data_IF_804418209386
#
_entry.id   IF_804418209386
#
_cell.length_a   1.000
_cell.length_b   1.000
_cell.length_c   1.000
_cell.angle_alpha   90.00
_cell.angle_beta   90.00
_cell.angle_gamma   90.00
#
_symmetry.space_group_name_H-M   'P 1'
#
loop_
_entity.id
_entity.type
_entity.pdbx_description
1 polymer ?
#
# COMPACT_ATOMS: atom_id res chain seq x y z
N UNK A 1 10.05 -21.30 9.56
CA UNK A 1 9.82 -22.15 7.95
C UNK A 1 11.31 -21.54 7.23
N UNK A 2 12.64 -22.28 6.44
CA UNK A 2 13.55 -22.05 6.29
C UNK A 2 13.67 -21.86 4.41
N UNK A 3 13.66 -21.06 3.64
CA UNK A 3 14.44 -21.70 2.46
C UNK A 3 15.53 -22.71 1.86
N UNK A 4 15.75 -22.77 1.16
CA UNK A 4 16.51 -23.45 0.55
C UNK A 4 17.73 -23.49 0.70
N UNK A 5 18.27 -22.52 1.22
CA UNK A 5 19.50 -21.65 1.15
C UNK A 5 19.86 -21.45 3.00
N UNK A 6 18.58 -21.90 3.82
CA UNK A 6 18.59 -21.64 5.20
C UNK A 6 18.04 -20.71 6.04
N UNK A 7 17.83 -19.63 5.00
CA UNK A 7 16.97 -18.19 5.50
C UNK A 7 15.55 -18.36 5.97
N UNK A 8 15.45 -17.23 6.79
CA UNK A 8 13.85 -17.28 7.32
C UNK A 8 13.06 -16.88 6.54
N UNK A 9 12.11 -17.54 5.84
CA UNK A 9 11.09 -16.39 5.00
C UNK A 9 10.30 -15.63 5.49
N UNK A 10 10.44 -14.48 5.12
CA UNK A 10 9.93 -13.55 5.63
C UNK A 10 9.17 -12.00 4.76
N UNK A 11 8.44 -11.31 5.09
CA UNK A 11 7.85 -10.20 4.40
C UNK A 11 8.84 -9.01 5.45
N UNK A 12 9.22 -8.07 4.24
CA UNK A 12 9.72 -6.85 4.91
C UNK A 12 8.43 -5.94 4.82
N UNK A 13 8.40 -4.94 5.09
CA UNK A 13 7.44 -3.80 5.64
C UNK A 13 8.23 -2.67 4.84
N UNK A 14 7.90 -1.45 4.43
CA UNK A 14 8.53 -0.90 3.68
C UNK A 14 7.75 0.21 3.84
N UNK A 15 7.57 1.07 5.00
CA UNK A 15 6.55 2.36 5.35
C UNK A 15 7.30 3.61 4.74
N UNK A 16 6.54 4.13 3.53
CA UNK A 16 7.14 5.20 2.59
C UNK A 16 6.53 6.68 3.01
N UNK A 17 5.65 6.80 4.45
CA UNK A 17 5.13 7.64 4.79
C UNK A 17 5.33 7.85 5.96
N UNK A 18 6.33 8.17 6.86
CA UNK A 18 7.06 8.05 7.71
C UNK A 18 6.61 9.43 8.52
N UNK A 19 5.85 9.64 9.73
CA UNK A 19 5.95 10.84 10.04
C UNK A 19 5.47 11.22 11.40
N UNK A 20 6.08 11.64 12.25
CA UNK A 20 6.17 11.75 14.24
C UNK A 20 5.34 12.66 14.23
N UNK A 21 4.39 12.32 14.54
CA UNK A 21 3.30 13.19 15.79
C UNK A 21 3.96 14.01 16.16
N UNK A 22 3.66 15.21 16.43
CA UNK A 22 4.19 16.77 16.76
C UNK A 22 3.22 16.88 18.26
N UNK A 23 2.71 16.20 18.36
CA UNK A 23 1.13 16.63 19.46
C UNK A 23 2.33 16.37 21.14
N UNK A 24 2.37 16.72 21.98
CA UNK A 24 3.18 15.93 23.36
C UNK A 24 2.24 15.16 23.95
N UNK A 25 2.99 14.03 24.30
CA UNK A 25 2.08 12.50 24.97
C UNK A 25 1.39 13.42 26.15
N UNK A 26 0.23 12.86 25.97
CA UNK A 26 -0.87 13.14 27.11
C UNK A 26 -1.78 15.00 27.06
N UNK A 27 -1.44 15.75 25.76
CA UNK A 27 -1.59 16.93 25.50
C UNK A 27 -2.77 16.46 24.31
N UNK A 28 -4.35 17.29 24.81
CA UNK A 28 -5.11 17.82 23.69
C UNK A 28 -5.65 16.49 23.09
N UNK A 29 -6.11 16.45 22.04
CA UNK A 29 -6.43 15.47 21.05
C UNK A 29 -5.18 13.96 21.37
N UNK A 30 -3.99 14.12 21.74
CA UNK A 30 -2.99 12.89 21.88
C UNK A 30 -3.33 11.81 22.21
N UNK A 31 -4.03 11.36 23.60
CA UNK A 31 -4.51 10.28 23.98
C UNK A 31 -4.93 9.50 23.18
N UNK A 32 -6.45 9.85 22.75
CA UNK A 32 -7.20 8.97 21.17
C UNK A 32 -6.48 8.90 20.34
N UNK A 33 -5.11 9.38 19.79
CA UNK A 33 -4.39 9.15 19.09
C UNK A 33 -3.05 8.52 19.42
N UNK A 34 -2.90 7.69 20.56
CA UNK A 34 -1.54 7.14 21.01
C UNK A 34 -1.08 6.46 19.80
N UNK A 35 -1.62 5.83 19.20
CA UNK A 35 -0.90 5.03 18.12
C UNK A 35 0.02 5.49 17.12
N UNK A 36 -0.81 7.04 17.11
CA UNK A 36 0.68 8.07 16.29
C UNK A 36 1.86 8.27 16.63
N UNK A 37 2.33 8.03 18.12
CA UNK A 37 3.65 7.92 18.49
C UNK A 37 4.44 6.86 17.78
N UNK A 38 3.79 6.18 17.16
CA UNK A 38 4.72 5.07 16.64
C UNK A 38 5.01 4.98 15.18
N UNK A 39 5.88 5.34 14.11
CA UNK A 39 5.55 4.86 12.94
C UNK A 39 5.93 3.69 12.59
N UNK A 40 5.93 2.49 13.47
CA UNK A 40 4.98 1.20 13.06
C UNK A 40 4.92 0.66 14.79
N UNK A 41 4.58 -0.24 15.24
CA UNK A 41 4.21 -0.79 16.03
C UNK A 41 3.80 -2.25 15.87
N UNK A 42 4.03 -3.69 17.12
CA UNK A 42 4.10 -4.90 16.56
C UNK A 42 3.51 -5.01 18.13
N UNK A 43 1.71 -5.89 17.46
CA UNK A 43 1.42 -6.86 19.31
C UNK A 43 1.31 -7.94 19.04
N UNK A 44 1.07 -9.01 20.18
CA UNK A 44 0.46 -9.89 20.24
C UNK A 44 -1.21 -9.64 19.69
N UNK A 45 -1.89 -10.51 19.14
CA UNK A 45 -2.79 -10.79 18.48
C UNK A 45 -3.71 -11.00 20.12
N UNK A 46 -5.16 -10.19 20.04
CA UNK A 46 -6.05 -10.30 20.66
C UNK A 46 -7.49 -9.85 20.58
N UNK A 47 -8.38 -10.49 20.45
CA UNK A 47 -9.55 -10.36 20.46
C UNK A 47 -10.51 -8.77 21.25
N UNK A 48 -9.51 -8.72 21.83
CA UNK A 48 -9.94 -7.09 22.62
C UNK A 48 -9.24 -6.00 21.89
N UNK A 49 -8.36 -6.58 20.86
CA UNK A 49 -7.53 -5.13 20.74
C UNK A 49 -7.44 -4.82 19.10
N UNK A 50 -8.71 -5.21 18.81
CA UNK A 50 -9.10 -4.73 16.73
C UNK A 50 -8.77 -3.86 16.48
N UNK A 51 -8.80 -2.76 16.98
CA UNK A 51 -9.09 -1.42 16.11
C UNK A 51 -8.17 -0.60 17.45
N UNK A 52 -7.18 0.30 16.98
CA UNK A 52 -6.30 1.09 17.56
C UNK A 52 -7.10 2.56 18.00
N UNK A 53 -8.44 2.68 17.59
CA UNK A 53 -9.43 3.95 17.87
C UNK A 53 -10.75 3.01 17.61
N UNK A 54 -11.62 4.32 18.31
CA UNK A 54 -13.03 4.84 18.18
C UNK A 54 -13.70 5.99 17.63
N UNK A 55 -14.61 5.25 17.03
CA UNK A 55 -15.74 6.18 16.65
C UNK A 55 -16.26 7.45 17.86
N UNK A 56 -16.25 7.18 19.04
CA UNK A 56 -16.47 7.83 20.13
C UNK A 56 -15.17 8.20 20.95
N UNK A 57 -13.64 8.47 20.18
CA UNK A 57 -12.69 8.82 20.81
C UNK A 57 -12.86 10.64 20.61
N UNK A 58 -13.16 10.86 19.94
CA UNK A 58 -13.37 12.51 20.31
C UNK A 58 -14.71 13.20 21.06
N UNK A 59 -15.31 12.00 21.50
CA UNK A 59 -16.57 12.66 22.42
C UNK A 59 -15.66 13.10 23.96
N UNK A 60 -14.54 11.42 24.04
CA UNK A 60 -14.05 12.06 25.83
C UNK A 60 -12.91 11.84 25.72
N UNK A 61 -11.51 13.00 25.32
CA UNK A 61 -10.86 12.69 25.33
C UNK A 61 -9.46 12.35 26.08
N UNK A 62 -10.42 12.64 27.31
CA UNK A 62 -9.70 11.78 28.54
C UNK A 62 -9.97 10.77 29.11
N UNK A 63 -10.94 9.52 29.06
CA UNK A 63 -11.05 8.76 29.02
C UNK A 63 -11.30 8.37 27.56
N UNK A 64 -10.54 7.98 26.93
CA UNK A 64 -10.85 7.21 25.72
C UNK A 64 -11.35 5.63 25.53
N UNK A 65 -12.22 5.74 24.46
CA UNK A 65 -13.05 4.00 24.98
C UNK A 65 -11.58 2.91 24.44
N UNK A 66 -11.03 3.67 23.40
CA UNK A 66 -9.73 2.65 23.09
C UNK A 66 -8.92 3.49 23.16
N UNK A 67 -7.51 2.86 24.04
CA UNK A 67 -6.12 3.21 24.30
C UNK A 67 -5.05 2.01 23.52
N UNK A 68 -4.76 2.82 22.75
CA UNK A 68 -3.73 1.86 21.98
C UNK A 68 -2.23 1.77 22.71
N UNK A 69 -1.92 2.69 23.46
CA UNK A 69 -0.88 2.58 24.18
C UNK A 69 -1.06 1.73 25.68
N UNK A 70 -2.14 0.96 25.72
CA UNK A 70 -2.08 -0.27 26.83
C UNK A 70 -2.20 -1.17 26.15
N UNK A 71 -1.77 -0.85 24.55
CA UNK A 71 -1.49 -2.29 23.58
C UNK A 71 -0.30 -3.06 23.97
N UNK A 72 0.80 -2.10 24.25
CA UNK A 72 2.07 -1.90 23.95
C UNK A 72 2.83 -2.04 25.61
N UNK A 73 1.52 -1.29 26.46
CA UNK A 73 2.16 -1.28 27.84
C UNK A 73 1.79 -2.41 28.92
N UNK A 74 0.97 -3.39 27.86
CA UNK A 74 1.26 -4.98 28.35
C UNK A 74 2.46 -5.84 28.05
N UNK A 75 3.77 -5.37 27.56
CA UNK A 75 4.56 -5.83 27.26
C UNK A 75 4.78 -7.25 27.09
N UNK A 76 3.70 -7.96 26.30
CA UNK A 76 3.49 -9.21 26.07
C UNK A 76 4.99 -9.49 25.03
N UNK A 77 4.91 -10.89 24.78
CA UNK A 77 6.00 -11.46 24.43
C UNK A 77 5.98 -11.89 22.56
N UNK A 78 6.38 -11.07 21.80
CA UNK A 78 6.28 -11.09 20.28
C UNK A 78 6.88 -12.16 19.51
N UNK A 79 7.56 -13.16 20.33
CA UNK A 79 8.44 -14.32 19.57
C UNK A 79 7.59 -15.67 20.19
N UNK A 80 7.23 -15.93 18.09
CA UNK A 80 6.84 -16.89 18.31
C UNK A 80 4.86 -16.96 18.18
N UNK A 81 4.63 -15.75 17.89
CA UNK A 81 3.43 -15.74 18.48
C UNK A 81 2.85 -15.27 17.03
N UNK A 82 1.15 -14.83 17.13
CA UNK A 82 0.12 -14.54 15.98
C UNK A 82 0.13 -12.84 16.25
N UNK A 83 1.28 -12.33 15.15
CA UNK A 83 1.71 -10.47 15.73
C UNK A 83 0.68 -10.12 14.69
N UNK A 84 0.10 -8.49 15.41
CA UNK A 84 -0.34 -7.68 14.24
C UNK A 84 0.64 -5.82 14.24
N UNK A 85 0.64 -5.80 12.90
CA UNK A 85 1.73 -4.95 13.16
C UNK A 85 0.48 -3.45 12.92
N UNK A 86 0.61 -2.57 13.53
CA UNK A 86 0.20 -1.01 13.39
C UNK A 86 1.30 -0.06 12.56
N UNK A 87 0.73 0.24 11.75
CA UNK A 87 1.37 1.25 10.50
C UNK A 87 0.79 2.48 10.63
N UNK A 88 1.73 3.55 11.25
CA UNK A 88 1.06 4.65 10.84
C UNK A 88 1.57 5.28 9.44
N UNK A 89 1.15 6.22 8.61
CA UNK A 89 1.66 7.04 8.17
C UNK A 89 0.88 8.46 7.73
N UNK A 90 1.46 9.44 7.24
CA UNK A 90 1.09 11.07 7.74
C UNK A 90 2.30 11.80 6.72
N UNK A 91 1.63 13.13 6.98
CA UNK A 91 2.43 14.26 6.79
C UNK A 91 2.30 15.62 7.63
N UNK A 92 3.14 16.36 7.48
CA UNK A 92 3.13 17.98 7.75
C UNK A 92 2.71 18.23 6.76
N UNK A 93 1.47 18.68 6.68
CA UNK A 93 0.82 19.67 5.62
C UNK A 93 0.64 21.25 6.17
N UNK A 94 1.72 22.00 5.61
CA UNK A 94 1.99 23.60 5.79
C UNK A 94 1.37 24.06 4.11
N UNK A 95 -0.25 24.13 4.23
CA UNK A 95 -0.93 24.94 2.84
C UNK A 95 -0.32 25.83 2.54
N UNK A 96 -0.74 26.13 1.44
CA UNK A 96 0.38 27.02 0.51
C UNK A 96 -0.35 27.34 -0.87
N UNK A 97 -0.29 28.16 -1.56
CA UNK A 97 -1.38 29.08 -2.47
C UNK A 97 -1.82 27.86 -3.90
N UNK A 98 -0.95 27.25 -3.90
CA UNK A 98 -1.17 25.87 -5.36
C UNK A 98 -2.41 24.96 -4.68
N UNK A 99 -2.72 24.85 -3.28
CA UNK A 99 -3.57 24.22 -2.77
C UNK A 99 -5.23 24.56 -2.85
N UNK A 100 -4.89 25.53 -3.47
CA UNK A 100 -6.16 26.25 -3.96
C UNK A 100 -7.14 25.53 -5.01
N UNK A 101 -7.88 25.67 -5.86
CA UNK A 101 -9.23 24.95 -4.75
C UNK A 101 -9.43 23.98 -4.13
N UNK A 102 -8.27 23.06 -4.10
CA UNK A 102 -8.10 21.97 -3.74
C UNK A 102 -6.74 21.35 -3.73
N UNK A 103 -6.21 20.76 -2.36
CA UNK A 103 -4.90 20.10 -2.08
C UNK A 103 -5.04 18.83 -3.34
N UNK A 104 -4.16 19.28 -3.86
CA UNK A 104 -3.55 17.73 -5.25
C UNK A 104 -2.90 16.52 -4.61
N UNK A 105 -3.34 15.37 -5.47
CA UNK A 105 -3.00 14.62 -5.17
C UNK A 105 -1.33 14.11 -4.96
N UNK A 106 -0.60 14.60 -6.41
CA UNK A 106 0.91 14.79 -6.56
C UNK A 106 1.38 15.40 -5.23
N UNK A 107 2.44 14.07 -4.79
CA UNK A 107 3.23 14.64 -3.69
C UNK A 107 2.80 14.42 -2.72
N UNK A 108 1.47 14.19 -2.66
CA UNK A 108 0.77 14.17 -0.86
C UNK A 108 0.64 12.70 -0.48
N UNK A 109 1.74 11.93 -1.70
CA UNK A 109 0.95 10.31 -1.33
C UNK A 109 1.90 9.85 -0.03
N UNK A 110 0.78 8.89 0.56
CA UNK A 110 1.65 8.07 1.19
C UNK A 110 1.64 6.34 1.38
N UNK A 111 2.49 5.46 1.07
CA UNK A 111 2.72 4.12 0.78
C UNK A 111 3.08 3.32 1.76
N UNK A 112 2.78 2.14 1.69
CA UNK A 112 3.66 1.13 2.54
C UNK A 112 3.33 -0.33 1.88
N UNK A 113 4.66 -0.96 1.78
CA UNK A 113 4.97 -1.80 0.99
C UNK A 113 5.43 -3.63 1.50
N UNK A 114 4.23 -4.41 1.84
CA UNK A 114 4.77 -5.57 1.77
C UNK A 114 5.67 -6.24 0.98
N UNK A 115 6.76 -6.73 1.14
CA UNK A 115 7.84 -7.11 0.30
C UNK A 115 8.70 -8.57 0.64
N UNK A 116 8.14 -9.66 -0.12
CA UNK A 116 8.94 -11.30 -0.11
C UNK A 116 10.04 -10.63 0.38
N UNK A 117 10.70 -11.38 1.15
CA UNK A 117 11.67 -11.31 1.64
C UNK A 117 12.60 -12.87 2.20
N UNK A 118 13.34 -13.35 1.29
CA UNK A 118 13.63 -15.07 1.21
C UNK A 118 12.12 -15.94 1.05
N UNK A 119 11.42 -15.28 0.96
CA UNK A 119 10.15 -16.11 1.10
C UNK A 119 10.27 -17.07 0.01
N UNK A 120 10.01 -16.69 -1.36
CA UNK A 120 10.15 -17.49 -2.69
C UNK A 120 12.01 -18.10 -2.76
N UNK A 121 11.84 -18.86 -3.52
CA UNK A 121 13.21 -19.55 -3.95
C UNK A 121 13.86 -18.59 -5.09
N UNK A 122 12.82 -17.98 -5.64
CA UNK A 122 13.37 -17.29 -6.80
C UNK A 122 12.24 -15.89 -6.97
N UNK A 123 12.41 -15.05 -7.76
CA UNK A 123 11.46 -13.90 -8.05
C UNK A 123 10.34 -14.42 -8.54
N UNK A 124 9.07 -14.49 -7.99
CA UNK A 124 7.55 -15.02 -8.05
C UNK A 124 7.20 -14.31 -10.00
N UNK A 125 7.36 -13.28 -9.68
CA UNK A 125 6.73 -12.57 -11.43
C UNK A 125 7.73 -13.60 -12.24
N UNK A 126 8.54 -14.33 -12.44
CA UNK A 126 9.02 -15.10 -13.52
C UNK A 126 8.23 -15.88 -14.30
N UNK A 127 7.13 -16.67 -13.15
CA UNK A 127 5.89 -17.41 -13.68
C UNK A 127 5.06 -16.47 -14.93
N UNK A 128 5.35 -15.10 -14.67
CA UNK A 128 4.64 -14.44 -15.90
C UNK A 128 4.60 -14.47 -17.14
N UNK A 129 3.43 -15.14 -18.07
CA UNK A 129 3.45 -14.76 -19.32
C UNK A 129 3.58 -13.44 -19.91
N UNK A 130 3.56 -12.32 -19.48
CA UNK A 130 4.37 -10.82 -19.99
C UNK A 130 5.54 -10.93 -19.96
N UNK A 131 6.52 -11.28 -19.82
CA UNK A 131 8.03 -11.31 -20.04
C UNK A 131 7.68 -11.15 -21.90
N UNK A 132 9.01 -10.07 -22.32
CA UNK A 132 9.62 -10.99 -23.69
C UNK A 132 11.37 -11.13 -23.41
N UNK A 133 11.61 -11.67 -24.07
CA UNK A 133 13.15 -12.02 -24.63
C UNK A 133 13.47 -11.57 -25.67
N UNK A 134 14.30 -10.88 -25.83
CA UNK A 134 14.64 -10.41 -27.45
C UNK A 134 16.54 -10.83 -27.34
N UNK A 135 16.94 -11.70 -28.35
CA UNK A 135 18.33 -12.50 -28.08
C UNK A 135 18.38 -12.23 -29.88
N UNK A 136 19.81 -11.98 -30.40
CA UNK A 136 20.39 -11.64 -31.46
C UNK A 136 20.42 -13.14 -31.89
N UNK A 137 20.50 -13.75 -32.80
CA UNK A 137 20.26 -14.70 -33.64
C UNK A 137 21.63 -15.44 -33.91
N UNK A 138 22.68 -14.50 -34.53
CA UNK A 138 23.67 -14.07 -34.61
C UNK A 138 24.47 -13.36 -33.51
N UNK A 139 25.13 -13.65 -32.88
CA UNK A 139 25.65 -12.97 -31.62
C UNK A 139 27.40 -12.45 -32.18
N UNK A 140 27.93 -12.81 -32.78
CA UNK A 140 29.18 -12.29 -33.82
C UNK A 140 29.19 -11.11 -34.54
N UNK A 141 27.77 -11.23 -35.25
CA UNK A 141 27.96 -10.49 -36.44
C UNK A 141 26.40 -9.00 -35.70
N UNK A 142 27.28 -7.67 -35.98
CA UNK A 142 26.85 -6.46 -35.87
C UNK A 142 25.51 -6.28 -36.82
N UNK A 143 24.51 -6.02 -36.15
CA UNK A 143 23.26 -5.94 -37.19
C UNK A 143 22.54 -6.82 -37.48
N UNK A 144 22.75 -8.34 -37.01
CA UNK A 144 21.95 -9.40 -37.14
C UNK A 144 20.68 -9.43 -36.27
N UNK A 145 19.42 -9.63 -37.58
CA UNK A 145 18.30 -10.02 -37.09
C UNK A 145 18.41 -10.65 -35.67
N UNK A 146 17.20 -10.34 -34.72
CA UNK A 146 16.72 -10.73 -33.26
C UNK A 146 15.65 -12.07 -33.64
N UNK A 147 15.56 -12.46 -32.40
CA UNK A 147 14.45 -13.31 -32.32
C UNK A 147 13.77 -12.62 -31.05
N UNK A 148 12.50 -12.74 -30.89
CA UNK A 148 11.68 -12.18 -29.81
C UNK A 148 10.68 -13.35 -29.42
N UNK A 149 10.86 -13.70 -28.25
CA UNK A 149 9.57 -14.86 -27.39
C UNK A 149 8.93 -14.12 -26.48
N UNK A 150 7.71 -14.29 -26.60
CA UNK A 150 6.25 -13.74 -25.95
C UNK A 150 5.57 -14.68 -24.96
N UNK A 151 6.07 -15.85 -24.91
CA UNK A 151 5.64 -16.90 -24.08
C UNK A 151 4.04 -17.11 -24.13
N UNK A 152 3.59 -17.02 -25.38
CA UNK A 152 2.11 -17.52 -25.74
C UNK A 152 1.21 -16.18 -25.88
N UNK A 153 1.87 -14.89 -25.35
CA UNK A 153 1.34 -13.65 -25.91
C UNK A 153 0.89 -13.40 -27.04
N UNK A 154 -0.15 -13.25 -27.74
CA UNK A 154 -0.04 -12.39 -29.05
C UNK A 154 -0.26 -10.99 -29.61
N UNK A 155 0.19 -10.75 -30.42
CA UNK A 155 0.55 -9.43 -31.00
C UNK A 155 -0.35 -8.69 -31.25
N UNK A 156 -1.57 -9.81 -31.48
CA UNK A 156 -2.93 -9.44 -32.58
C UNK A 156 -3.86 -8.62 -32.30
N UNK A 157 -3.92 -8.17 -30.52
CA UNK A 157 -5.21 -7.43 -30.20
C UNK A 157 -5.28 -6.03 -30.23
N UNK A 158 -5.51 -5.70 -31.03
CA UNK A 158 -6.41 -4.15 -31.14
C UNK A 158 -7.43 -4.65 -31.69
N UNK A 159 -8.04 -5.14 -30.41
CA UNK A 159 -9.08 -4.48 -30.43
C UNK A 159 -9.72 -2.95 -29.07
N UNK A 160 -9.29 -2.40 -30.29
CA UNK A 160 -9.84 -0.64 -29.27
C UNK A 160 -11.35 -0.77 -29.28
N UNK A 161 -11.81 -0.25 -27.56
CA UNK A 161 -12.85 -0.25 -27.89
C UNK A 161 -13.71 0.22 -28.82
N UNK A 162 -15.07 0.22 -29.65
CA UNK A 162 -15.87 1.23 -29.69
C UNK A 162 -16.19 2.39 -30.11
N UNK A 163 -15.79 3.60 -30.50
CA UNK A 163 -15.31 4.63 -29.92
C UNK A 163 -16.61 5.20 -29.61
N UNK A 164 -16.72 5.46 -28.55
CA UNK A 164 -18.75 6.00 -28.24
C UNK A 164 -18.32 7.61 -27.92
N UNK A 165 -19.05 7.87 -29.13
CA UNK A 165 -18.74 9.58 -28.84
C UNK A 165 -20.04 9.57 -27.86
N UNK A 166 -19.32 10.64 -26.58
CA UNK A 166 -20.58 10.71 -25.68
C UNK A 166 -21.35 11.70 -25.93
N UNK A 167 -21.85 13.07 -27.12
CA UNK A 167 -22.65 13.25 -27.59
C UNK A 167 -23.62 12.54 -28.38
N UNK A 168 -23.17 11.38 -28.87
CA UNK A 168 -24.25 10.20 -29.81
C UNK A 168 -24.92 9.34 -29.21
N UNK A 169 -24.16 9.12 -27.36
CA UNK A 169 -24.74 8.58 -26.51
C UNK A 169 -25.80 8.79 -26.17
N UNK A 170 -25.85 10.43 -25.68
CA UNK A 170 -27.03 11.11 -25.14
C UNK A 170 -28.24 11.42 -25.94
N UNK A 171 -27.92 11.55 -27.23
CA UNK A 171 -28.81 11.86 -28.50
C UNK A 171 -29.63 10.28 -28.66
N UNK A 172 -29.07 8.90 -28.72
CA UNK A 172 -29.50 7.84 -28.61
C UNK A 172 -30.04 7.16 -27.47
N UNK A 173 -29.37 7.69 -25.90
CA UNK A 173 -30.09 6.87 -24.83
C UNK A 173 -30.65 8.33 -24.02
N UNK A 174 -31.36 9.31 -23.59
CA UNK A 174 -31.37 10.52 -23.10
C UNK A 174 -31.47 9.95 -21.92
N UNK A 175 -32.28 8.64 -21.47
CA UNK A 175 -32.99 8.86 -20.45
C UNK A 175 -31.85 8.00 -19.72
N UNK A 176 -30.67 7.57 -19.82
CA UNK A 176 -29.72 6.58 -18.54
C UNK A 176 -28.93 7.77 -18.45
N UNK A 177 -28.35 8.51 -19.41
CA UNK A 177 -27.40 9.79 -19.10
C UNK A 177 -28.12 10.66 -17.93
N UNK A 178 -28.47 10.74 -17.19
CA UNK A 178 -28.92 12.00 -16.58
C UNK A 178 -27.99 11.47 -14.40
N UNK A 179 -26.95 12.92 -15.12
CA UNK A 179 -26.32 12.74 -13.25
C UNK A 179 -26.97 13.06 -12.29
N UNK A 180 -27.86 12.75 -11.42
CA UNK A 180 -27.94 12.68 -10.00
C UNK A 180 -27.29 13.57 -9.22
#
# INVERSE_FOLDING_TARGET
MKDNYGNVKSYRILNKGMTYQLLPRGYGNEPIASWARYQMAVTKYNDSERTSSSVYGSLDIKEPVVDFQKYIDDNDSILDEDLVAWITMGQYHIPHTEDLPVTTSPGMDNSCLFLPYNYFAEDAAISSKNAVRVEPIERSKRGSTVRVQRYGVKRESTCLPADHNYDELIKQYPKWIIDN
#
